data_IF_652981283811
#
_entry.id   IF_652981283811
#
_cell.length_a   1.000
_cell.length_b   1.000
_cell.length_c   1.000
_cell.angle_alpha   90.00
_cell.angle_beta   90.00
_cell.angle_gamma   90.00
#
_symmetry.space_group_name_H-M   'P 1'
#
loop_
_entity.id
_entity.type
_entity.pdbx_description
1 polymer ?
#
# COMPACT_ATOMS: atom_id res chain seq x y z
N UNK A 1 -29.48 -6.42 11.07
CA UNK A 1 -28.39 -5.52 11.41
C UNK A 1 -26.68 -6.28 11.87
N UNK A 2 -26.01 -6.24 10.63
CA UNK A 2 -24.46 -5.93 10.73
C UNK A 2 -24.34 -4.95 10.18
N UNK A 3 -24.13 -3.85 10.16
CA UNK A 3 -23.34 -2.40 10.55
C UNK A 3 -22.33 -3.15 10.96
N UNK A 4 -21.10 -4.12 10.16
CA UNK A 4 -19.83 -4.04 10.11
C UNK A 4 -19.50 -3.14 8.76
N UNK A 5 -19.07 -1.98 9.20
CA UNK A 5 -18.05 -1.17 8.58
C UNK A 5 -16.99 -2.10 8.42
N UNK A 6 -17.11 -2.81 7.73
CA UNK A 6 -15.76 -3.75 6.97
C UNK A 6 -14.85 -2.71 6.77
N UNK A 7 -13.79 -2.53 7.49
CA UNK A 7 -12.37 -1.96 8.01
C UNK A 7 -12.03 -2.75 6.14
N UNK A 8 -12.05 -1.15 4.98
CA UNK A 8 -11.60 -0.85 4.03
C UNK A 8 -9.94 -1.87 4.10
N UNK A 9 -9.42 -2.25 3.78
CA UNK A 9 -8.03 -2.90 3.65
C UNK A 9 -7.15 -1.76 2.74
N UNK A 10 -6.28 -0.70 4.30
CA UNK A 10 -5.80 0.58 3.94
C UNK A 10 -4.29 0.14 4.32
N UNK A 11 -3.16 0.60 3.90
CA UNK A 11 -1.84 0.77 4.28
C UNK A 11 -1.76 2.19 4.59
N UNK A 12 -0.88 2.60 5.35
CA UNK A 12 -0.56 4.07 5.54
C UNK A 12 0.91 4.42 6.32
N UNK A 13 1.31 5.54 5.59
CA UNK A 13 3.07 5.99 6.01
C UNK A 13 2.96 6.23 7.85
N UNK A 14 3.87 5.37 8.46
CA UNK A 14 3.69 6.36 9.76
C UNK A 14 5.32 6.86 9.96
N UNK A 15 6.27 6.57 9.24
CA UNK A 15 7.85 7.03 10.04
C UNK A 15 8.43 7.00 8.56
N UNK A 16 9.21 8.19 7.93
CA UNK A 16 10.03 7.90 6.76
C UNK A 16 11.66 8.75 7.96
N UNK A 17 12.69 7.62 7.79
CA UNK A 17 13.56 7.92 7.46
C UNK A 17 14.40 8.53 6.33
N UNK A 18 15.01 9.80 6.29
CA UNK A 18 15.41 10.36 5.07
C UNK A 18 17.12 9.75 4.79
N UNK A 19 17.77 9.44 3.68
CA UNK A 19 19.44 9.56 3.63
C UNK A 19 20.05 10.18 4.71
N UNK A 20 19.68 11.46 5.26
CA UNK A 20 20.41 12.48 5.60
C UNK A 20 20.61 11.78 7.79
N UNK A 21 19.42 10.44 7.70
CA UNK A 21 19.41 10.40 8.69
C UNK A 21 18.12 10.92 9.70
N UNK A 22 17.59 11.94 8.62
CA UNK A 22 16.50 12.77 9.59
C UNK A 22 15.07 11.91 9.56
N UNK A 23 14.20 11.67 11.09
CA UNK A 23 12.84 11.07 10.17
C UNK A 23 11.74 11.79 10.47
N UNK A 24 10.69 11.68 10.06
CA UNK A 24 9.96 12.39 10.17
C UNK A 24 7.88 10.92 10.74
N UNK A 25 7.26 11.58 11.13
CA UNK A 25 6.38 10.56 11.90
C UNK A 25 5.20 11.36 11.51
N UNK A 26 4.05 10.51 10.92
CA UNK A 26 3.19 10.91 10.58
C UNK A 26 1.64 10.07 11.30
N UNK A 27 0.51 11.13 11.10
CA UNK A 27 -0.46 10.49 11.32
C UNK A 27 -1.41 10.44 10.09
N UNK A 28 -2.04 9.38 10.30
CA UNK A 28 -3.26 8.22 9.22
C UNK A 28 -3.86 9.32 8.12
N UNK A 29 -4.10 10.68 9.05
CA UNK A 29 -5.01 11.91 8.54
C UNK A 29 -4.14 13.56 8.04
N UNK A 30 -2.53 13.06 7.97
CA UNK A 30 -1.95 14.20 7.61
C UNK A 30 -2.26 15.06 6.27
N UNK A 31 -2.33 15.57 5.88
CA UNK A 31 -1.99 16.49 4.93
C UNK A 31 -0.34 17.15 4.75
N UNK A 32 0.32 16.19 4.23
CA UNK A 32 1.79 16.52 3.96
C UNK A 32 2.13 17.39 2.22
N UNK A 33 2.79 18.14 2.47
CA UNK A 33 3.61 19.15 1.41
C UNK A 33 4.66 19.07 1.42
N UNK A 34 5.03 18.44 0.04
CA UNK A 34 6.55 18.70 0.13
C UNK A 34 6.99 19.64 -0.52
N UNK A 35 7.84 20.85 -0.11
CA UNK A 35 8.22 22.18 -0.42
C UNK A 35 9.49 22.17 -0.37
N UNK A 36 10.35 22.87 -1.83
CA UNK A 36 11.20 23.44 -1.69
C UNK A 36 12.36 23.77 -3.23
N UNK A 37 13.41 24.07 -3.35
CA UNK A 37 14.18 24.54 -4.54
C UNK A 37 13.82 23.46 -5.65
N UNK A 38 14.12 24.18 -6.98
CA UNK A 38 14.23 22.80 -7.94
C UNK A 38 15.11 22.03 -7.80
N UNK A 39 14.86 20.61 -8.04
CA UNK A 39 15.79 19.31 -7.92
C UNK A 39 16.13 18.88 -6.07
N UNK A 40 15.82 19.72 -5.74
CA UNK A 40 16.28 19.30 -4.30
C UNK A 40 15.98 18.04 -4.01
N UNK A 41 14.70 17.36 -4.50
CA UNK A 41 14.60 15.73 -4.18
C UNK A 41 12.61 15.67 -4.23
N UNK A 42 12.33 16.64 -4.35
CA UNK A 42 10.64 16.41 -4.16
C UNK A 42 9.97 14.98 -4.79
N UNK A 43 10.32 15.20 -6.33
CA UNK A 43 9.61 14.36 -6.87
C UNK A 43 10.37 13.05 -6.76
N UNK A 44 11.85 13.10 -6.41
CA UNK A 44 12.33 12.00 -6.54
C UNK A 44 11.79 11.17 -4.95
N UNK A 45 11.77 11.44 -3.84
CA UNK A 45 10.88 11.08 -2.47
C UNK A 45 9.72 10.40 -2.94
N UNK A 46 9.28 11.22 -3.77
CA UNK A 46 7.43 10.57 -4.19
C UNK A 46 7.58 8.76 -5.25
N UNK A 47 9.15 9.25 -5.46
CA UNK A 47 9.59 8.00 -6.73
C UNK A 47 9.85 6.70 -5.47
N UNK A 48 10.90 7.29 -4.78
CA UNK A 48 11.49 6.51 -3.55
C UNK A 48 10.01 5.70 -3.23
N UNK A 49 9.18 6.46 -2.54
CA UNK A 49 7.61 5.79 -2.08
C UNK A 49 7.04 5.01 -3.06
N UNK A 50 7.54 5.50 -4.09
CA UNK A 50 5.82 4.57 -4.86
C UNK A 50 6.97 3.34 -5.23
N UNK A 51 8.51 3.29 -4.97
CA UNK A 51 8.94 2.04 -5.35
C UNK A 51 9.16 1.54 -4.40
N UNK A 52 9.46 1.69 -3.14
CA UNK A 52 9.03 0.99 -2.56
C UNK A 52 7.53 0.14 -1.78
N UNK A 53 6.84 1.09 -1.99
CA UNK A 53 5.03 -0.10 -2.23
C UNK A 53 5.41 -1.41 -2.76
N UNK A 54 6.07 -0.92 -4.15
CA UNK A 54 5.74 -1.85 -5.01
C UNK A 54 6.55 -3.34 -5.64
N UNK A 55 7.79 -2.97 -3.97
CA UNK A 55 8.39 -4.21 -3.59
C UNK A 55 9.67 -3.87 -5.12
N UNK A 56 9.62 -2.62 -5.55
CA UNK A 56 10.54 -2.74 -6.39
C UNK A 56 11.89 -2.29 -5.88
N UNK A 57 12.42 -3.29 -6.01
CA UNK A 57 14.35 -3.39 -5.44
C UNK A 57 15.16 -2.07 -5.93
N UNK A 58 14.49 -1.78 -6.86
CA UNK A 58 14.83 -0.04 -6.94
C UNK A 58 15.76 0.69 -6.00
N UNK A 59 17.37 0.79 -6.20
CA UNK A 59 17.65 2.12 -4.87
C UNK A 59 17.16 3.14 -4.62
N UNK A 60 16.29 2.87 -3.20
CA UNK A 60 15.85 4.14 -2.58
C UNK A 60 17.00 5.54 -2.15
N UNK A 61 16.93 6.77 -3.10
CA UNK A 61 18.08 7.39 -3.07
C UNK A 61 17.72 8.45 -2.24
N UNK A 62 16.63 9.28 -1.77
CA UNK A 62 16.30 9.50 -0.45
C UNK A 62 15.73 9.60 0.31
N UNK A 63 14.95 8.31 0.37
CA UNK A 63 14.02 7.76 1.63
C UNK A 63 14.91 6.60 1.58
N UNK A 64 15.52 6.61 2.66
CA UNK A 64 16.19 5.27 3.10
C UNK A 64 15.67 4.00 3.92
N UNK A 65 14.12 4.60 4.65
CA UNK A 65 13.49 3.76 5.36
C UNK A 65 12.24 4.14 5.53
N UNK A 66 11.22 3.21 5.20
CA UNK A 66 9.41 3.81 5.39
C UNK A 66 8.99 2.71 6.10
N UNK A 67 8.33 3.30 7.29
CA UNK A 67 7.53 2.14 8.46
C UNK A 67 5.84 2.33 7.88
N UNK A 68 5.30 1.20 7.70
CA UNK A 68 4.08 1.45 7.16
C UNK A 68 3.38 0.77 8.41
N UNK A 69 1.84 0.91 8.68
CA UNK A 69 1.13 0.60 9.50
C UNK A 69 -0.17 0.05 8.24
N UNK A 70 -0.46 -1.17 8.75
CA UNK A 70 -1.63 -1.84 7.95
C UNK A 70 -2.76 -2.16 8.55
N UNK A 71 -3.87 -2.19 7.83
CA UNK A 71 -4.97 -2.17 8.56
C UNK A 71 -6.28 -3.00 7.82
N UNK A 72 -7.08 -4.58 8.54
CA UNK A 72 -8.03 -5.15 7.33
C UNK A 72 -7.10 -6.30 6.49
N UNK A 73 -5.77 -6.32 7.15
CA UNK A 73 -5.18 -7.51 6.35
C UNK A 73 -5.27 -8.76 6.32
N UNK A 74 -6.03 -9.01 7.46
CA UNK A 74 -6.36 -10.68 7.65
C UNK A 74 -7.14 -11.27 6.59
N UNK A 75 -6.76 -12.40 6.58
CA UNK A 75 -7.94 -13.33 5.56
C UNK A 75 -9.40 -13.10 5.88
N UNK A 76 -10.13 -13.12 7.43
CA UNK A 76 -11.33 -12.73 6.90
C UNK A 76 -11.85 -11.32 6.11
N UNK A 77 -10.95 -10.51 6.58
CA UNK A 77 -10.96 -9.22 6.28
C UNK A 77 -10.45 -8.71 4.53
N UNK A 78 -9.84 -9.38 4.23
CA UNK A 78 -9.92 -9.35 3.15
C UNK A 78 -10.13 -10.24 1.93
N UNK A 79 -10.84 -11.56 2.09
CA UNK A 79 -11.53 -12.00 1.60
C UNK A 79 -13.06 -11.26 1.20
N UNK A 80 -13.73 -10.89 2.35
CA UNK A 80 -15.09 -10.09 2.66
C UNK A 80 -14.63 -9.16 1.90
N UNK A 81 -13.85 -8.59 1.91
CA UNK A 81 -13.20 -7.27 0.99
C UNK A 81 -13.60 -7.64 -0.47
N UNK A 82 -12.87 -8.47 -1.09
CA UNK A 82 -12.80 -8.96 -2.57
C UNK A 82 -14.35 -9.66 -2.74
N UNK A 83 -14.96 -10.13 -1.85
CA UNK A 83 -15.96 -10.75 -2.19
C UNK A 83 -17.24 -9.77 -2.53
N UNK A 84 -17.01 -8.72 -1.57
CA UNK A 84 -18.13 -7.15 -2.22
C UNK A 84 -17.45 -6.46 -3.10
N UNK A 85 -16.61 -6.18 -3.16
CA UNK A 85 -15.85 -5.43 -4.14
C UNK A 85 -15.40 -5.52 -5.84
N UNK A 86 -15.02 -7.03 -5.58
CA UNK A 86 -14.59 -7.24 -6.72
C UNK A 86 -15.37 -8.68 -7.42
N UNK A 87 -15.37 -8.23 -8.60
CA UNK A 87 -16.58 -9.51 -9.41
C UNK A 87 -15.59 -10.80 -9.63
N UNK A 88 -15.75 -11.65 -9.48
CA UNK A 88 -15.58 -13.22 -10.05
C UNK A 88 -15.31 -13.58 -11.55
N UNK A 89 -14.00 -14.09 -11.64
CA UNK A 89 -14.14 -14.79 -13.29
C UNK A 89 -14.83 -15.77 -13.34
N UNK A 90 -15.42 -16.44 -14.45
CA UNK A 90 -15.86 -17.83 -14.81
C UNK A 90 -15.49 -18.96 -14.10
N UNK A 91 -13.95 -18.73 -13.41
CA UNK A 91 -13.08 -19.87 -12.48
C UNK A 91 -13.28 -19.46 -11.58
N UNK A 92 -14.08 -18.51 -10.61
CA UNK A 92 -13.93 -18.45 -9.03
C UNK A 92 -13.00 -17.37 -8.65
N UNK A 93 -12.09 -17.00 -9.44
CA UNK A 93 -10.87 -16.53 -9.75
C UNK A 93 -11.13 -14.28 -9.39
N UNK A 94 -10.56 -13.90 -8.48
CA UNK A 94 -10.67 -12.49 -8.59
C UNK A 94 -9.34 -11.64 -9.60
N UNK A 95 -9.81 -11.02 -10.67
CA UNK A 95 -8.91 -10.05 -11.11
C UNK A 95 -9.03 -8.82 -11.18
N UNK A 96 -7.43 -8.65 -10.37
CA UNK A 96 -7.61 -6.98 -9.98
C UNK A 96 -6.28 -6.37 -10.69
N UNK A 97 -7.11 -5.01 -11.70
CA UNK A 97 -5.86 -4.18 -12.48
C UNK A 97 -4.98 -3.71 -11.30
N UNK A 98 -3.60 -3.00 -11.48
CA UNK A 98 -2.77 -2.94 -10.50
C UNK A 98 -2.73 -1.23 -11.53
N UNK A 99 -2.75 -1.45 -12.59
CA UNK A 99 -2.16 -0.53 -13.92
C UNK A 99 -3.07 -0.36 -15.32
N UNK A 100 -3.09 0.00 -16.42
CA UNK A 100 -3.50 0.27 -17.46
C UNK A 100 -3.82 -1.51 -18.37
N UNK A 101 -2.28 -1.81 -17.96
CA UNK A 101 -1.33 -3.15 -18.33
C UNK A 101 -1.40 -4.01 -17.87
N UNK A 102 -0.99 -4.19 -16.27
CA UNK A 102 -0.97 -5.01 -15.70
C UNK A 102 -2.06 -5.52 -14.36
N UNK A 103 -2.40 -6.90 -14.55
CA UNK A 103 -3.29 -7.42 -13.63
C UNK A 103 -2.99 -8.50 -12.33
N UNK A 104 -3.43 -8.46 -11.52
CA UNK A 104 -3.04 -9.87 -10.65
C UNK A 104 -4.23 -10.77 -10.42
N UNK A 105 -4.35 -12.08 -10.39
CA UNK A 105 -5.10 -12.96 -10.22
C UNK A 105 -4.96 -13.51 -8.88
N UNK A 106 -5.94 -13.57 -8.13
CA UNK A 106 -6.46 -13.95 -6.64
C UNK A 106 -7.26 -14.87 -6.55
N UNK A 107 -6.41 -16.01 -5.91
CA UNK A 107 -7.41 -17.42 -5.50
C UNK A 107 -7.79 -17.56 -4.11
N UNK A 108 -8.57 -18.90 -4.15
CA UNK A 108 -8.46 -19.22 -2.60
C UNK A 108 -7.27 -19.56 -1.96
N UNK A 109 -6.28 -19.99 -2.33
CA UNK A 109 -5.17 -20.16 -1.61
C UNK A 109 -4.40 -18.33 -1.57
N UNK A 110 -4.77 -17.69 -2.17
CA UNK A 110 -4.03 -15.69 -2.14
C UNK A 110 -4.48 -15.35 -0.98
N UNK A 111 -5.09 -15.95 0.06
CA UNK A 111 -5.62 -15.52 1.16
C UNK A 111 -5.02 -16.55 2.32
N UNK A 112 -4.44 -17.46 2.25
CA UNK A 112 -3.82 -18.21 3.01
C UNK A 112 -2.55 -18.18 3.13
N UNK A 113 -2.22 -17.79 4.30
CA UNK A 113 -0.92 -17.37 4.93
C UNK A 113 -0.36 -15.95 5.24
N UNK A 114 -1.57 -15.36 5.16
CA UNK A 114 -1.47 -13.70 5.19
C UNK A 114 -1.17 -14.02 6.91
N UNK A 115 0.56 -13.39 7.49
CA UNK A 115 0.41 -13.02 8.32
C UNK A 115 -0.28 -11.86 9.23
N UNK A 116 -0.73 -12.01 10.17
CA UNK A 116 -1.19 -10.95 11.28
C UNK A 116 -0.10 -10.05 12.04
#
# INVERSE_FOLDING_TARGET
MKNQDSLVPSVVIKEMTFNDGSKKEFNKDDIVLLVGPNNVGKSRTLKDLREDLNDKSESKLLVKEVKYETTGFSEEQLRDYFERNIAKTSYGDYCVWIDENSSHIFNEQSFTNIWD
#
